data_IF_247312810348
#
_entry.id   IF_247312810348
#
_cell.length_a   1.000
_cell.length_b   1.000
_cell.length_c   1.000
_cell.angle_alpha   90.00
_cell.angle_beta   90.00
_cell.angle_gamma   90.00
#
_symmetry.space_group_name_H-M   'P 1'
#
loop_
_entity.id
_entity.type
_entity.pdbx_description
1 polymer ?
#
# COMPACT_ATOMS: atom_id res chain seq x y z
N UNK A 1 -14.71 15.78 45.24
CA UNK A 1 -13.50 14.73 45.62
C UNK A 1 -14.04 13.40 45.47
N UNK A 2 -13.21 13.04 44.06
CA UNK A 2 -13.68 11.52 42.94
C UNK A 2 -12.68 11.07 41.73
N UNK A 3 -11.56 10.61 42.47
CA UNK A 3 -10.43 10.42 41.81
C UNK A 3 -10.86 9.21 41.09
N UNK A 4 -10.56 9.46 39.66
CA UNK A 4 -10.79 8.51 38.48
C UNK A 4 -9.56 7.99 38.03
N UNK A 5 -8.73 6.97 38.78
CA UNK A 5 -7.91 6.59 38.32
C UNK A 5 -8.07 5.42 37.05
N UNK A 6 -7.74 5.90 36.27
CA UNK A 6 -7.68 5.63 34.97
C UNK A 6 -7.15 4.27 34.63
N UNK A 7 -7.33 2.93 34.24
CA UNK A 7 -6.47 1.80 34.24
C UNK A 7 -5.85 1.67 32.98
N UNK A 8 -3.97 2.18 33.60
CA UNK A 8 -3.08 2.51 32.51
C UNK A 8 -2.36 0.82 32.32
N UNK A 9 -2.77 -0.14 33.16
CA UNK A 9 -2.41 -1.80 33.42
C UNK A 9 -2.38 -2.52 32.87
N UNK A 10 -3.73 -2.37 31.77
CA UNK A 10 -3.25 -3.33 30.66
C UNK A 10 -2.14 -3.12 29.46
N UNK A 11 -1.82 -1.90 28.98
CA UNK A 11 -1.08 -1.79 27.98
C UNK A 11 0.85 -2.38 28.35
N UNK A 12 1.14 -1.86 29.42
CA UNK A 12 2.37 -2.28 30.23
C UNK A 12 2.53 -3.66 30.52
N UNK A 13 1.46 -4.42 30.56
CA UNK A 13 1.52 -5.85 30.82
C UNK A 13 1.34 -6.45 29.66
N UNK A 14 1.02 -5.83 28.76
CA UNK A 14 0.82 -6.39 27.63
C UNK A 14 2.29 -6.79 26.96
N UNK A 15 2.72 -5.38 26.70
CA UNK A 15 4.05 -5.04 26.69
C UNK A 15 4.92 -5.73 27.35
N UNK A 16 5.18 -5.87 28.42
CA UNK A 16 6.55 -7.24 29.31
C UNK A 16 6.62 -8.26 28.75
N UNK A 17 4.91 -8.52 28.17
CA UNK A 17 4.72 -10.22 27.75
C UNK A 17 5.05 -10.27 26.41
N UNK A 18 5.20 -9.15 25.86
CA UNK A 18 6.07 -9.98 24.33
C UNK A 18 7.36 -9.67 24.28
N UNK A 19 7.60 -8.86 25.74
CA UNK A 19 9.25 -9.00 25.72
C UNK A 19 10.07 -10.37 26.35
N UNK A 20 9.15 -10.83 27.56
CA UNK A 20 8.99 -12.02 28.14
C UNK A 20 9.21 -13.07 27.04
N UNK A 21 8.62 -13.03 26.04
CA UNK A 21 8.43 -14.40 25.03
C UNK A 21 9.47 -14.08 23.80
N UNK A 22 10.83 -13.91 24.51
CA UNK A 22 11.92 -13.64 23.28
C UNK A 22 12.27 -15.14 23.12
N UNK A 23 11.83 -15.90 22.00
CA UNK A 23 12.38 -17.23 21.20
C UNK A 23 12.97 -16.08 20.10
N UNK A 24 14.73 -16.83 20.39
CA UNK A 24 15.23 -16.45 19.16
C UNK A 24 15.09 -16.15 18.20
N UNK A 25 14.41 -14.73 17.51
CA UNK A 25 14.39 -14.63 16.24
C UNK A 25 15.50 -14.56 15.31
N UNK A 26 15.42 -15.69 14.13
CA UNK A 26 16.45 -15.63 13.71
C UNK A 26 15.35 -15.54 12.21
N UNK A 27 16.21 -14.31 12.01
CA UNK A 27 16.25 -12.91 10.83
C UNK A 27 16.30 -13.54 9.62
N UNK A 28 15.30 -14.20 8.73
CA UNK A 28 15.58 -15.06 7.65
C UNK A 28 15.48 -14.11 6.68
N UNK A 29 17.15 -13.54 6.13
CA UNK A 29 17.36 -13.73 4.88
C UNK A 29 17.32 -14.72 3.85
N UNK A 30 17.08 -15.32 3.60
CA UNK A 30 17.13 -16.32 2.26
C UNK A 30 18.20 -17.25 2.94
N UNK A 31 17.93 -17.89 4.63
CA UNK A 31 18.61 -19.04 4.99
C UNK A 31 19.91 -19.21 5.10
N UNK A 32 20.57 -17.94 4.41
CA UNK A 32 22.34 -17.43 4.97
C UNK A 32 22.03 -16.71 6.36
N UNK A 33 22.94 -16.70 7.14
CA UNK A 33 23.45 -16.03 7.94
C UNK A 33 24.33 -15.10 7.32
N UNK A 34 24.37 -14.24 7.06
CA UNK A 34 24.80 -12.61 7.09
C UNK A 34 25.57 -12.38 8.66
N UNK A 35 27.03 -13.32 8.16
CA UNK A 35 28.08 -12.31 9.25
C UNK A 35 28.32 -10.69 8.88
N UNK A 36 27.86 -9.94 9.41
CA UNK A 36 28.28 -8.33 9.48
C UNK A 36 29.63 -8.30 9.54
N UNK A 37 30.17 -7.49 8.62
CA UNK A 37 31.40 -7.66 8.54
C UNK A 37 32.19 -6.17 9.78
N UNK A 38 31.20 -5.76 10.15
CA UNK A 38 31.39 -5.05 11.37
C UNK A 38 30.22 -5.18 12.90
N UNK A 39 30.61 -5.02 13.59
CA UNK A 39 29.78 -5.49 14.77
C UNK A 39 27.93 -4.62 14.55
N UNK A 40 27.35 -4.87 14.78
CA UNK A 40 25.76 -4.92 14.80
C UNK A 40 25.53 -3.56 15.56
N UNK A 41 26.87 -3.02 16.67
CA UNK A 41 26.09 -1.85 17.10
C UNK A 41 26.25 -0.76 16.44
N UNK A 42 27.43 -0.51 15.12
CA UNK A 42 27.57 0.25 14.52
C UNK A 42 26.55 1.10 13.51
N UNK A 43 26.07 -0.35 13.22
CA UNK A 43 24.64 -0.63 11.65
C UNK A 43 23.37 0.42 13.11
N UNK A 44 23.45 -0.16 14.05
CA UNK A 44 22.08 0.45 15.04
C UNK A 44 22.28 2.03 15.56
N UNK A 45 23.86 2.26 15.22
CA UNK A 45 24.26 3.91 15.69
C UNK A 45 24.12 4.67 14.44
N UNK A 46 24.33 3.98 13.12
CA UNK A 46 24.80 5.00 12.03
C UNK A 46 23.34 4.69 11.26
N UNK A 47 22.08 3.69 11.63
CA UNK A 47 20.77 4.01 11.36
C UNK A 47 20.10 5.27 12.26
N UNK A 48 20.54 5.04 13.23
CA UNK A 48 19.80 5.93 14.41
C UNK A 48 20.34 7.51 14.09
N UNK A 49 21.37 7.54 13.54
CA UNK A 49 21.82 9.09 13.06
C UNK A 49 21.54 9.51 11.86
N UNK A 50 21.44 8.59 11.36
CA UNK A 50 20.94 8.64 9.66
C UNK A 50 19.19 9.50 10.12
N UNK A 51 18.55 8.57 11.07
CA UNK A 51 16.88 9.13 11.16
C UNK A 51 17.29 10.58 12.01
N UNK A 52 18.13 10.60 12.75
CA UNK A 52 18.24 11.89 13.70
C UNK A 52 18.27 13.40 12.82
N UNK A 53 19.30 13.04 11.88
CA UNK A 53 19.95 13.78 11.02
C UNK A 53 19.02 14.57 10.16
N UNK A 54 17.73 13.20 9.49
CA UNK A 54 16.86 13.64 8.67
C UNK A 54 15.94 14.51 9.45
N UNK A 55 15.34 14.34 10.20
CA UNK A 55 14.63 14.80 10.87
C UNK A 55 14.96 16.25 11.28
N UNK A 56 16.01 16.17 11.99
CA UNK A 56 16.89 17.45 12.41
C UNK A 56 16.97 18.18 10.95
N UNK A 57 17.33 18.02 9.76
CA UNK A 57 17.59 18.41 8.43
C UNK A 57 15.58 19.16 7.84
N UNK A 58 14.65 17.74 8.04
CA UNK A 58 13.40 18.84 7.64
C UNK A 58 13.02 19.45 8.76
N UNK A 59 13.24 19.25 9.92
CA UNK A 59 12.81 20.59 11.15
C UNK A 59 13.52 21.80 10.70
N UNK A 60 14.97 22.00 10.43
CA UNK A 60 15.51 23.24 9.78
C UNK A 60 14.99 23.77 8.95
N UNK A 61 14.56 23.11 7.45
CA UNK A 61 14.21 23.32 6.60
C UNK A 61 12.53 24.09 6.56
N UNK A 62 11.99 23.10 6.96
CA UNK A 62 10.54 23.16 7.22
C UNK A 62 9.71 24.32 7.98
N UNK A 63 11.05 25.37 8.82
CA UNK A 63 10.80 26.26 9.85
C UNK A 63 10.70 27.66 8.88
N UNK A 64 11.05 27.56 7.70
CA UNK A 64 11.55 29.26 6.95
C UNK A 64 10.13 29.22 5.78
N UNK A 65 9.33 28.11 5.66
CA UNK A 65 8.48 27.84 4.79
C UNK A 65 6.76 28.59 5.32
N UNK A 66 6.50 29.69 5.61
CA UNK A 66 5.44 30.31 5.73
C UNK A 66 4.83 30.90 4.83
N UNK A 67 4.91 30.27 3.49
CA UNK A 67 3.60 30.37 2.63
C UNK A 67 3.99 29.12 1.56
N UNK A 68 2.53 28.13 1.21
CA UNK A 68 2.60 27.30 0.32
C UNK A 68 3.19 27.48 -0.93
N UNK A 69 4.32 26.58 -1.07
CA UNK A 69 5.60 27.31 -2.30
C UNK A 69 5.06 26.17 -3.37
N UNK A 70 3.94 27.60 -4.40
CA UNK A 70 3.53 26.94 -5.14
C UNK A 70 4.55 26.16 -6.72
N UNK A 71 4.86 24.89 -6.28
CA UNK A 71 5.70 23.95 -7.18
C UNK A 71 5.08 24.04 -8.88
N UNK A 72 5.89 25.04 -9.63
CA UNK A 72 5.69 24.65 -11.16
C UNK A 72 5.51 23.10 -11.50
N UNK A 73 3.94 22.97 -12.13
CA UNK A 73 3.33 21.55 -12.01
C UNK A 73 3.09 21.75 -13.65
N UNK A 74 3.85 20.61 -14.05
CA UNK A 74 3.68 20.17 -15.76
C UNK A 74 2.32 19.06 -15.68
N UNK A 75 1.38 19.17 -16.14
CA UNK A 75 0.38 18.38 -16.51
C UNK A 75 0.50 18.11 -17.73
N UNK A 76 0.76 16.57 -17.66
CA UNK A 76 1.09 15.37 -18.64
C UNK A 76 0.29 15.32 -19.38
N UNK A 77 -1.20 15.24 -18.64
CA UNK A 77 -2.40 14.86 -19.12
C UNK A 77 -2.70 15.66 -20.18
N UNK A 78 -2.40 16.74 -20.30
CA UNK A 78 -2.67 17.85 -21.64
C UNK A 78 -2.80 17.48 -23.14
N UNK A 79 -2.04 16.31 -22.94
CA UNK A 79 -1.31 15.87 -24.57
C UNK A 79 -1.99 14.68 -24.89
N UNK A 80 -2.81 14.86 -25.72
CA UNK A 80 -3.70 13.41 -26.60
C UNK A 80 -2.81 12.55 -26.71
N UNK A 81 -1.68 12.39 -27.13
CA UNK A 81 -1.30 11.24 -27.37
C UNK A 81 -0.57 10.53 -25.94
N UNK A 82 -0.18 11.16 -25.28
CA UNK A 82 0.12 10.94 -23.98
C UNK A 82 -0.71 10.07 -23.02
N UNK A 83 -2.32 10.72 -23.28
CA UNK A 83 -3.27 10.34 -22.46
C UNK A 83 -3.94 8.82 -23.21
N UNK A 84 -3.17 8.83 -24.51
CA UNK A 84 -3.22 7.59 -25.16
C UNK A 84 -2.51 6.65 -24.78
N UNK A 85 -1.17 6.91 -24.72
CA UNK A 85 -0.41 5.88 -24.33
C UNK A 85 -0.50 5.61 -22.80
N UNK A 86 -0.54 6.29 -21.61
CA UNK A 86 -0.92 5.96 -20.04
C UNK A 86 -2.12 5.21 -20.28
N UNK A 87 -3.55 4.94 -21.14
CA UNK A 87 -4.15 4.06 -21.29
C UNK A 87 -3.91 2.63 -21.89
N UNK A 88 -3.22 3.04 -22.60
CA UNK A 88 -2.43 1.60 -22.97
C UNK A 88 -1.66 0.82 -22.12
N UNK A 89 -0.42 1.21 -21.65
CA UNK A 89 0.57 1.34 -20.41
C UNK A 89 -0.30 0.81 -19.28
N UNK A 90 -1.90 1.16 -18.75
CA UNK A 90 -2.06 1.03 -17.43
C UNK A 90 -3.03 -0.17 -18.11
N UNK A 91 -3.50 -0.76 -18.99
CA UNK A 91 -3.99 -1.63 -19.47
C UNK A 91 -3.28 -2.53 -19.67
N UNK A 92 -1.96 -2.45 -20.05
CA UNK A 92 -1.00 -3.84 -20.44
C UNK A 92 -0.56 -4.19 -19.16
N UNK A 93 0.04 -2.80 -18.01
CA UNK A 93 0.39 -2.91 -16.71
C UNK A 93 -0.57 -4.51 -15.80
N UNK A 94 -1.78 -3.99 -15.97
CA UNK A 94 -2.71 -4.13 -15.33
C UNK A 94 -2.75 -5.75 -16.02
N UNK A 95 -2.92 -6.35 -16.55
CA UNK A 95 -2.73 -7.65 -17.10
C UNK A 95 -1.39 -8.46 -17.21
N UNK A 96 -0.39 -7.86 -17.46
CA UNK A 96 0.90 -8.31 -16.83
C UNK A 96 0.59 -8.64 -15.30
N UNK A 97 0.11 -7.88 -14.22
CA UNK A 97 0.30 -7.73 -12.85
C UNK A 97 -0.52 -9.28 -13.07
N UNK A 98 -1.78 -9.32 -12.84
CA UNK A 98 -2.76 -10.44 -12.97
C UNK A 98 -2.04 -12.10 -13.60
N UNK A 99 -1.28 -11.90 -14.96
CA UNK A 99 -0.50 -13.26 -15.01
C UNK A 99 0.33 -13.32 -13.87
N UNK A 100 1.35 -12.31 -13.77
CA UNK A 100 2.19 -12.46 -12.57
C UNK A 100 1.81 -12.90 -11.24
N UNK A 101 0.64 -12.41 -10.80
CA UNK A 101 -0.03 -12.89 -9.90
C UNK A 101 -0.50 -14.87 -9.86
N UNK A 102 -0.72 -14.90 -10.73
CA UNK A 102 -1.51 -16.51 -11.54
C UNK A 102 0.40 -17.42 -11.50
N UNK A 103 1.42 -16.70 -12.06
CA UNK A 103 2.40 -17.18 -12.25
C UNK A 103 3.17 -17.45 -10.28
N UNK A 104 2.96 -16.76 -9.71
CA UNK A 104 3.05 -16.60 -7.95
C UNK A 104 2.54 -17.72 -7.14
N UNK A 105 1.24 -17.64 -7.66
CA UNK A 105 0.41 -18.33 -6.99
C UNK A 105 0.49 -20.01 -7.48
N UNK A 106 1.05 -20.43 -8.85
CA UNK A 106 1.42 -21.89 -9.58
C UNK A 106 2.67 -22.20 -9.28
N UNK A 107 3.76 -21.14 -8.84
CA UNK A 107 5.25 -21.44 -8.65
C UNK A 107 5.08 -21.51 -7.20
N UNK A 108 4.43 -21.32 -6.60
CA UNK A 108 4.66 -21.95 -4.99
C UNK A 108 3.87 -22.96 -4.74
N UNK A 109 2.68 -22.80 -5.34
CA UNK A 109 2.02 -24.65 -5.04
C UNK A 109 2.24 -25.76 -5.82
N UNK A 110 3.21 -25.50 -6.93
CA UNK A 110 3.69 -26.19 -7.41
C UNK A 110 4.96 -26.66 -8.48
N UNK A 111 5.68 -25.36 -8.09
CA UNK A 111 7.13 -25.33 -8.43
C UNK A 111 8.22 -26.15 -7.31
N UNK A 112 9.60 -25.70 -7.44
CA UNK A 112 10.63 -26.14 -6.69
C UNK A 112 10.10 -26.16 -5.36
N UNK A 113 10.73 -26.28 -4.27
CA UNK A 113 10.69 -26.28 -3.01
C UNK A 113 12.06 -25.44 -2.34
N UNK A 114 12.89 -25.71 -3.57
CA UNK A 114 14.22 -24.78 -3.44
C UNK A 114 13.50 -23.36 -3.57
N UNK A 115 14.30 -21.94 -2.44
CA UNK A 115 13.39 -20.95 -2.00
C UNK A 115 14.03 -20.13 -3.28
N UNK A 116 14.94 -20.24 -3.44
CA UNK A 116 16.15 -19.27 -4.32
C UNK A 116 15.63 -19.69 -5.77
N UNK A 117 14.99 -21.06 -6.13
CA UNK A 117 15.11 -21.63 -7.32
C UNK A 117 13.61 -21.35 -7.86
N UNK A 118 12.63 -20.80 -6.66
CA UNK A 118 11.35 -20.58 -6.80
C UNK A 118 11.16 -19.32 -7.25
N UNK A 119 9.72 -18.58 -8.23
CA UNK A 119 9.72 -17.52 -8.63
C UNK A 119 9.15 -16.80 -7.51
N UNK A 120 7.86 -17.56 -6.74
CA UNK A 120 6.96 -16.85 -5.49
C UNK A 120 7.85 -15.83 -4.72
N UNK A 121 8.74 -16.88 -3.82
CA UNK A 121 9.81 -16.15 -2.69
C UNK A 121 10.29 -14.75 -3.37
N UNK A 122 10.98 -15.40 -4.88
CA UNK A 122 12.11 -14.27 -5.10
C UNK A 122 11.17 -12.74 -5.43
N UNK A 123 9.86 -13.28 -6.23
CA UNK A 123 9.14 -12.52 -6.92
C UNK A 123 7.93 -11.38 -5.42
N UNK A 124 7.76 -12.22 -4.62
CA UNK A 124 7.09 -11.44 -3.55
C UNK A 124 7.59 -10.97 -2.38
N UNK A 125 8.94 -11.52 -2.09
CA UNK A 125 9.59 -10.21 -1.06
C UNK A 125 10.73 -9.83 -1.76
N UNK A 126 11.18 -9.55 -2.82
CA UNK A 126 12.18 -9.08 -3.48
C UNK A 126 11.55 -7.80 -3.82
N UNK A 127 10.31 -8.34 -5.59
CA UNK A 127 10.31 -7.71 -6.32
C UNK A 127 9.32 -6.80 -6.53
N UNK A 128 8.43 -7.49 -5.78
CA UNK A 128 6.93 -6.74 -5.46
C UNK A 128 7.41 -5.81 -4.27
N UNK A 129 7.27 -6.62 -2.98
CA UNK A 129 7.49 -5.96 -1.33
C UNK A 129 8.53 -4.52 -1.45
N UNK A 130 9.41 -4.85 -1.94
CA UNK A 130 10.55 -4.19 -1.70
C UNK A 130 10.20 -3.49 -3.12
N UNK A 131 10.85 -3.68 -4.75
CA UNK A 131 10.92 -3.02 -5.65
C UNK A 131 9.58 -2.18 -5.73
N UNK A 132 8.61 -2.88 -5.55
CA UNK A 132 7.10 -1.66 -5.67
C UNK A 132 7.16 -0.51 -5.23
N UNK A 133 7.48 -0.59 -3.65
CA UNK A 133 7.19 0.11 -2.97
C UNK A 133 8.51 1.18 -3.27
N UNK A 134 9.73 0.62 -3.35
CA UNK A 134 10.87 2.27 -4.03
C UNK A 134 10.03 2.97 -4.97
N UNK A 135 9.63 1.98 -6.37
CA UNK A 135 8.71 2.66 -7.52
C UNK A 135 7.67 4.06 -6.86
N UNK A 136 6.72 2.91 -6.40
CA UNK A 136 5.77 3.73 -6.14
C UNK A 136 6.80 4.92 -4.98
N UNK A 137 7.14 5.27 -4.21
CA UNK A 137 8.18 6.69 -3.42
C UNK A 137 8.47 7.23 -4.84
N UNK A 138 8.86 7.17 -5.34
CA UNK A 138 10.05 7.70 -6.98
C UNK A 138 9.20 8.48 -7.61
N UNK A 139 8.43 7.05 -8.28
CA UNK A 139 7.66 7.34 -9.96
C UNK A 139 6.50 8.32 -9.49
N UNK A 140 5.37 7.29 -8.80
CA UNK A 140 4.24 7.53 -8.02
C UNK A 140 3.10 6.31 -8.18
N UNK A 141 1.94 6.53 -8.10
CA UNK A 141 1.27 5.64 -7.30
C UNK A 141 0.99 4.28 -8.47
N UNK A 142 2.35 3.46 -9.02
CA UNK A 142 1.98 2.07 -10.00
C UNK A 142 1.19 0.94 -9.89
N UNK A 143 0.82 0.95 -8.06
CA UNK A 143 0.03 0.32 -7.54
C UNK A 143 -1.07 0.33 -7.84
N UNK A 144 -2.03 1.78 -8.47
CA UNK A 144 -3.41 1.77 -8.61
C UNK A 144 -3.29 1.17 -10.13
N UNK A 145 -2.00 0.88 -10.98
CA UNK A 145 -2.16 0.50 -12.45
C UNK A 145 -2.18 -1.24 -12.29
N UNK A 146 -1.31 -1.45 -11.70
CA UNK A 146 -0.80 -2.69 -11.01
C UNK A 146 -1.45 -3.68 -9.96
N UNK A 147 -2.52 -3.32 -9.31
CA UNK A 147 -3.21 -3.85 -8.26
C UNK A 147 -3.77 -4.92 -9.26
N UNK A 148 -3.37 -6.33 -8.59
CA UNK A 148 -4.05 -7.82 -9.59
C UNK A 148 -5.51 -7.55 -9.03
N UNK A 149 -5.87 -7.91 -8.03
CA UNK A 149 -6.99 -8.16 -7.33
C UNK A 149 -8.34 -7.20 -7.99
N UNK A 150 -7.88 -5.76 -7.83
CA UNK A 150 -8.39 -4.71 -8.63
C UNK A 150 -9.22 -5.01 -10.06
N UNK A 151 -7.92 -4.98 -10.81
CA UNK A 151 -8.01 -5.60 -12.33
C UNK A 151 -9.03 -6.59 -12.71
N UNK A 152 -8.92 -7.80 -11.98
CA UNK A 152 -9.70 -8.71 -11.56
C UNK A 152 -11.08 -8.39 -11.81
N UNK A 153 -11.28 -7.48 -10.43
CA UNK A 153 -12.55 -7.62 -10.11
C UNK A 153 -13.35 -6.01 -10.96
N UNK A 154 -12.64 -5.35 -11.35
CA UNK A 154 -13.25 -4.28 -12.74
C UNK A 154 -13.41 -5.33 -14.08
N UNK A 155 -12.66 -6.04 -14.13
CA UNK A 155 -13.34 -7.33 -15.59
C UNK A 155 -14.80 -8.30 -15.14
N UNK A 156 -14.59 -8.38 -13.53
CA UNK A 156 -15.73 -8.94 -13.17
C UNK A 156 -17.27 -7.99 -12.98
N UNK A 157 -17.08 -6.56 -12.76
CA UNK A 157 -18.26 -5.83 -12.22
C UNK A 157 -17.98 -5.24 -14.13
N UNK A 158 -17.03 -5.42 -15.19
CA UNK A 158 -17.78 -4.96 -16.39
C UNK A 158 -18.77 -6.03 -17.29
N UNK A 159 -18.70 -7.24 -16.73
CA UNK A 159 -19.68 -8.47 -16.68
C UNK A 159 -20.90 -8.48 -16.25
N UNK A 160 -20.53 -8.24 -15.07
CA UNK A 160 -22.17 -8.93 -14.09
C UNK A 160 -22.37 -7.12 -13.50
N UNK A 161 -22.17 -6.43 -13.61
CA UNK A 161 -22.34 -4.60 -13.63
C UNK A 161 -21.82 -3.95 -12.78
N UNK A 162 -22.05 -2.77 -12.67
CA UNK A 162 -21.00 -2.16 -11.20
C UNK A 162 -21.83 -2.22 -9.60
N UNK A 163 -20.67 -2.89 -8.95
CA UNK A 163 -20.98 -3.45 -7.49
C UNK A 163 -20.80 -2.62 -6.37
N UNK A 164 -21.86 -2.09 -5.31
CA UNK A 164 -21.57 -1.00 -4.13
C UNK A 164 -21.14 -1.68 -3.15
N UNK A 165 -21.11 -2.85 -2.94
CA UNK A 165 -21.44 -3.49 -1.55
C UNK A 165 -22.60 -4.28 -1.24
N UNK A 166 -22.50 -5.01 -0.10
CA UNK A 166 -23.50 -5.48 0.65
C UNK A 166 -23.58 -4.73 1.57
N UNK A 167 -22.68 -4.55 2.63
CA UNK A 167 -23.03 -3.87 3.89
C UNK A 167 -22.16 -2.74 3.87
N UNK A 168 -22.63 -1.65 4.74
CA UNK A 168 -22.03 -0.17 5.24
C UNK A 168 -20.56 -0.84 6.18
N UNK A 169 -19.27 -0.20 5.73
CA UNK A 169 -18.56 0.09 6.48
C UNK A 169 -18.69 0.86 7.57
N UNK A 170 -18.27 0.68 8.66
CA UNK A 170 -18.48 0.69 9.98
C UNK A 170 -17.44 1.65 10.38
N UNK A 171 -18.13 3.45 10.41
CA UNK A 171 -17.56 4.44 10.40
C UNK A 171 -16.28 4.53 11.37
N UNK A 172 -16.58 3.92 12.95
CA UNK A 172 -15.43 3.77 13.71
C UNK A 172 -14.30 3.13 13.74
N UNK A 173 -14.23 2.28 12.26
CA UNK A 173 -13.00 1.29 12.32
C UNK A 173 -12.32 1.86 10.75
N UNK A 174 -12.26 3.19 10.28
CA UNK A 174 -11.73 3.36 9.69
C UNK A 174 -11.03 2.66 8.93
N UNK A 175 -9.24 2.77 8.90
CA UNK A 175 -8.65 2.10 8.56
C UNK A 175 -8.10 1.10 9.06
N UNK A 176 -8.38 0.89 10.29
CA UNK A 176 -7.24 -0.15 11.62
C UNK A 176 -7.50 -1.76 10.51
N UNK A 177 -8.69 -2.18 9.84
CA UNK A 177 -8.66 -3.41 9.58
C UNK A 177 -7.06 -3.58 8.27
N UNK A 178 -6.89 -2.43 7.85
CA UNK A 178 -5.56 -2.71 6.67
C UNK A 178 -4.26 -2.53 7.94
N UNK A 179 -4.28 -1.81 8.68
CA UNK A 179 -3.31 -2.12 9.80
C UNK A 179 -2.99 -3.11 10.55
N UNK A 180 -4.49 -3.82 11.05
CA UNK A 180 -4.26 -5.25 11.66
C UNK A 180 -3.58 -6.44 10.41
N UNK A 181 -4.10 -5.89 8.94
CA UNK A 181 -3.76 -6.83 8.45
C UNK A 181 -2.03 -6.50 7.83
N UNK A 182 -1.61 -5.54 7.94
CA UNK A 182 -0.43 -5.20 7.70
C UNK A 182 0.42 -5.52 8.93
N UNK A 183 0.17 -5.70 9.90
CA UNK A 183 0.69 -6.13 11.00
C UNK A 183 0.70 -7.61 10.80
N UNK A 184 -0.31 -8.47 10.54
CA UNK A 184 -0.03 -9.54 10.32
C UNK A 184 0.75 -9.98 9.33
N UNK A 185 0.61 -9.36 8.60
CA UNK A 185 1.86 -9.54 6.70
C UNK A 185 3.36 -9.51 7.42
N UNK A 186 3.40 -8.24 8.22
CA UNK A 186 5.29 -7.71 8.54
C UNK A 186 5.53 -9.27 9.66
N UNK A 187 3.97 -9.50 10.67
CA UNK A 187 4.67 -10.90 11.52
C UNK A 187 5.18 -12.05 10.68
N UNK A 188 3.99 -12.53 9.78
CA UNK A 188 4.48 -12.95 8.85
C UNK A 188 5.90 -13.37 8.04
N UNK A 189 5.81 -12.18 7.44
CA UNK A 189 7.60 -11.98 7.07
C UNK A 189 8.50 -12.19 7.78
N UNK A 190 8.54 -11.60 8.92
CA UNK A 190 9.89 -11.35 10.01
C UNK A 190 10.07 -12.60 10.77
N UNK A 191 9.46 -13.19 11.27
CA UNK A 191 8.55 -13.97 12.73
C UNK A 191 7.78 -15.76 12.08
N UNK A 192 7.26 -15.57 11.31
CA UNK A 192 6.95 -17.11 10.57
C UNK A 192 7.70 -18.15 9.52
N UNK A 193 8.50 -18.86 10.34
CA UNK A 193 9.28 -19.68 9.62
C UNK A 193 9.59 -20.31 8.17
N UNK A 194 8.04 -20.39 7.99
CA UNK A 194 7.92 -20.75 6.60
C UNK A 194 7.59 -20.12 5.85
N UNK A 195 7.52 -18.48 5.82
CA UNK A 195 7.12 -17.57 5.41
C UNK A 195 7.98 -16.85 3.87
N UNK A 196 9.25 -18.14 3.98
CA UNK A 196 9.97 -17.95 2.83
C UNK A 196 9.51 -19.08 1.64
N UNK A 197 9.23 -20.50 2.54
CA UNK A 197 8.86 -21.57 1.69
C UNK A 197 7.31 -21.22 0.66
N UNK A 198 8.04 -21.48 -0.55
CA UNK A 198 7.32 -21.56 -1.92
C UNK A 198 5.70 -22.11 -1.74
N UNK A 199 5.37 -23.30 -0.92
CA UNK A 199 3.93 -23.57 -0.70
C UNK A 199 3.24 -23.11 0.09
N UNK A 200 3.69 -22.33 1.08
CA UNK A 200 3.38 -21.51 2.28
C UNK A 200 3.10 -20.32 1.94
N UNK A 201 3.85 -19.44 0.58
CA UNK A 201 3.48 -18.59 0.58
C UNK A 201 2.35 -18.33 -0.63
N UNK A 202 2.46 -19.85 -1.45
CA UNK A 202 1.59 -19.79 -2.29
C UNK A 202 -0.13 -19.89 -1.64
N UNK A 203 -0.12 -20.56 -0.82
CA UNK A 203 -1.11 -20.40 -0.04
C UNK A 203 -1.82 -19.34 0.58
N UNK A 204 -0.56 -18.25 1.12
CA UNK A 204 -1.12 -16.93 1.88
C UNK A 204 -1.42 -16.17 0.63
N UNK A 205 -0.42 -16.31 -0.21
CA UNK A 205 -1.59 -14.76 -1.40
C UNK A 205 -2.78 -15.87 -2.13
N UNK A 206 -3.55 -16.75 -1.79
CA UNK A 206 -4.48 -17.53 -2.48
C UNK A 206 -5.51 -16.99 -1.04
N UNK A 207 -5.03 -17.44 0.20
CA UNK A 207 -5.67 -16.61 1.55
C UNK A 207 -5.90 -15.17 1.31
N UNK A 208 -4.67 -14.30 0.90
CA UNK A 208 -5.56 -13.22 0.52
C UNK A 208 -6.22 -12.44 -0.37
N UNK A 209 -6.06 -12.92 -1.26
CA UNK A 209 -7.15 -13.07 -2.93
C UNK A 209 -8.12 -13.43 -2.56
N UNK A 210 -8.51 -14.28 -1.42
CA UNK A 210 -10.20 -14.63 -1.17
C UNK A 210 -10.49 -13.51 -0.21
N UNK A 211 -9.70 -13.43 0.78
CA UNK A 211 -9.96 -12.37 1.94
C UNK A 211 -10.19 -10.80 0.69
N UNK A 212 -9.11 -10.31 0.04
CA UNK A 212 -9.36 -8.87 -0.82
C UNK A 212 -10.85 -8.70 -1.50
N UNK A 213 -10.98 -9.82 -2.52
CA UNK A 213 -12.13 -10.18 -3.20
C UNK A 213 -13.51 -10.15 -2.34
N UNK A 214 -13.97 -10.92 -1.21
CA UNK A 214 -15.05 -11.03 -0.01
C UNK A 214 -14.87 -9.38 0.66
N UNK A 215 -13.72 -8.84 1.00
CA UNK A 215 -13.74 -7.72 0.98
C UNK A 215 -14.64 -6.43 0.51
N UNK A 216 -14.27 -6.78 -1.03
CA UNK A 216 -14.68 -6.23 -2.09
C UNK A 216 -16.31 -6.22 -2.43
N UNK A 217 -16.70 -7.51 -2.29
CA UNK A 217 -18.06 -7.94 -2.56
C UNK A 217 -18.39 -7.76 -1.49
N UNK A 218 -18.15 -7.81 -0.09
CA UNK A 218 -19.22 -7.29 0.99
C UNK A 218 -18.88 -5.23 0.88
N UNK A 219 -18.24 -5.11 1.08
CA UNK A 219 -18.24 -3.45 1.55
C UNK A 219 -18.28 -2.35 0.21
N UNK A 220 -17.96 -3.29 -0.77
CA UNK A 220 -17.53 -2.30 -2.05
C UNK A 220 -16.26 -1.99 -2.42
N UNK A 221 -15.41 -1.79 -3.93
CA UNK A 221 -14.37 -2.47 -4.00
C UNK A 221 -13.09 -1.18 -3.72
N UNK A 222 -14.02 0.08 -4.02
CA UNK A 222 -13.20 1.37 -3.07
C UNK A 222 -13.20 1.49 -1.38
N UNK A 223 -14.54 1.22 -0.98
CA UNK A 223 -13.97 1.37 0.64
C UNK A 223 -13.32 -0.01 0.58
N UNK A 224 -13.35 -1.09 0.49
CA UNK A 224 -12.06 -2.07 0.79
C UNK A 224 -10.75 -2.16 0.55
N UNK A 225 -10.80 -1.56 -0.61
CA UNK A 225 -8.82 -0.82 -0.92
C UNK A 225 -8.94 0.17 -0.20
N UNK A 226 -9.89 1.15 0.48
CA UNK A 226 -9.14 2.55 1.14
C UNK A 226 -8.74 2.23 2.68
N UNK A 227 -9.94 1.06 2.95
CA UNK A 227 -9.77 1.30 4.73
C UNK A 227 -9.53 -0.07 5.10
N UNK A 228 -9.85 -1.37 4.56
CA UNK A 228 -9.19 -2.61 4.49
C UNK A 228 -8.39 -3.42 3.95
N UNK A 229 -7.95 -3.18 2.84
CA UNK A 229 -6.26 -3.62 1.53
C UNK A 229 -5.58 -2.73 2.79
N UNK A 230 -4.22 -3.78 3.24
CA UNK A 230 -3.13 -3.02 3.78
C UNK A 230 -2.15 -2.36 2.74
N UNK A 231 -2.35 -2.99 1.48
CA UNK A 231 -0.54 -2.81 0.55
C UNK A 231 -1.35 -1.72 -0.46
N UNK A 232 -2.86 -1.44 -0.57
CA UNK A 232 -3.03 -0.10 -0.87
C UNK A 232 -3.34 0.92 -0.28
N UNK A 233 -3.42 0.68 1.02
CA UNK A 233 -3.66 2.10 2.15
C UNK A 233 -2.01 2.49 2.50
N UNK A 234 -0.80 1.30 2.34
CA UNK A 234 0.52 1.95 2.51
C UNK A 234 1.12 2.28 0.89
N UNK A 235 0.94 1.99 0.24
CA UNK A 235 1.20 2.15 -1.24
C UNK A 235 0.56 3.62 -1.26
N UNK A 236 -0.49 4.17 -1.39
CA UNK A 236 -1.16 5.27 -1.34
C UNK A 236 -0.29 6.31 -0.53
N UNK A 237 -0.01 5.76 1.27
CA UNK A 237 0.80 6.55 1.44
C UNK A 237 2.35 6.92 0.94
N UNK A 238 3.18 5.85 0.58
CA UNK A 238 4.17 6.20 0.12
C UNK A 238 3.97 6.94 -1.12
N UNK A 239 2.89 6.93 -1.81
CA UNK A 239 2.99 8.04 -3.09
C UNK A 239 2.77 9.09 -2.69
N UNK A 240 2.75 9.90 -1.93
CA UNK A 240 2.77 10.89 -1.10
C UNK A 240 4.27 11.58 -1.08
N UNK A 241 5.34 10.67 -1.33
CA UNK A 241 6.70 11.17 -1.37
C UNK A 241 7.06 11.17 -3.00
N UNK A 242 6.04 10.73 -4.04
CA UNK A 242 6.83 10.76 -5.78
C UNK A 242 6.60 11.68 -5.96
N UNK A 243 7.46 11.60 -6.88
CA UNK A 243 7.75 12.65 -8.45
C UNK A 243 6.01 12.74 -9.02
N UNK A 244 5.60 12.09 -9.19
CA UNK A 244 3.90 12.52 -10.22
C UNK A 244 2.70 11.99 -9.12
N UNK A 245 1.90 12.71 -9.44
CA UNK A 245 0.33 12.94 -8.46
C UNK A 245 -0.67 12.59 -9.44
N UNK A 246 -1.93 11.99 -9.27
CA UNK A 246 -3.16 12.04 -9.92
C UNK A 246 -3.92 13.18 -9.22
N UNK A 247 -4.17 14.25 -9.96
CA UNK A 247 -5.18 15.49 -9.45
C UNK A 247 -6.50 15.66 -10.67
N UNK A 248 -7.71 15.95 -9.64
CA UNK A 248 -8.71 16.37 -10.51
C UNK A 248 -9.22 17.46 -10.64
N UNK A 249 -8.50 18.62 -11.08
CA UNK A 249 -9.13 19.51 -10.71
C UNK A 249 -10.79 19.72 -11.26
N UNK A 250 -11.18 20.89 -10.56
CA UNK A 250 -12.47 21.28 -10.58
C UNK A 250 -13.53 20.51 -9.37
N UNK A 251 -14.71 20.92 -9.27
CA UNK A 251 -15.69 21.26 -8.94
C UNK A 251 -15.96 19.83 -7.47
N UNK A 252 -16.43 20.59 -6.30
CA UNK A 252 -16.54 19.66 -5.25
C UNK A 252 -17.58 18.74 -5.49
N UNK A 253 -18.15 18.29 -6.65
CA UNK A 253 -19.54 18.03 -6.72
C UNK A 253 -18.80 16.62 -7.25
N UNK A 254 -17.57 16.31 -7.61
CA UNK A 254 -17.45 14.80 -8.05
C UNK A 254 -16.98 14.00 -6.61
N UNK A 255 -15.93 15.01 -5.18
CA UNK A 255 -15.84 13.97 -4.66
C UNK A 255 -17.03 13.73 -3.55
N UNK A 256 -18.32 14.33 -3.77
CA UNK A 256 -19.51 14.32 -3.17
C UNK A 256 -20.12 12.67 -3.55
N UNK A 257 -19.78 12.37 -4.89
CA UNK A 257 -20.20 10.88 -4.46
C UNK A 257 -19.15 9.91 -4.91
N UNK A 258 -17.90 10.25 -3.99
CA UNK A 258 -17.07 8.95 -3.72
C UNK A 258 -17.43 8.57 -2.16
N UNK A 259 -17.19 6.82 -2.37
CA UNK A 259 -17.76 6.22 -1.48
C UNK A 259 -16.68 6.10 -0.05
N UNK A 260 -15.79 6.49 -0.15
CA UNK A 260 -14.22 6.52 0.59
C UNK A 260 -14.76 7.90 1.77
N UNK A 261 -15.76 8.90 1.66
CA UNK A 261 -15.98 9.96 2.79
C UNK A 261 -15.10 11.03 2.09
N UNK A 262 -14.68 11.04 1.12
CA UNK A 262 -14.25 12.63 1.01
C UNK A 262 -15.29 13.34 0.81
N UNK A 263 -16.26 13.24 1.04
CA UNK A 263 -17.55 14.06 1.03
C UNK A 263 -17.12 14.83 2.35
N UNK A 264 -16.40 14.74 3.57
CA UNK A 264 -16.20 15.55 5.10
C UNK A 264 -15.25 16.25 4.97
N UNK A 265 -14.26 16.30 4.09
CA UNK A 265 -13.43 17.07 4.03
C UNK A 265 -13.41 18.26 2.59
N UNK A 266 -14.32 19.21 3.17
CA UNK A 266 -15.12 20.25 2.04
C UNK A 266 -13.79 21.37 1.99
N UNK A 267 -12.71 21.37 2.51
CA UNK A 267 -11.74 21.98 2.73
C UNK A 267 -10.42 21.53 1.85
N UNK A 268 -10.73 20.49 0.87
CA UNK A 268 -9.57 19.95 0.34
C UNK A 268 -9.99 20.96 -1.09
N UNK A 269 -8.87 21.43 -1.52
CA UNK A 269 -9.23 21.91 -2.93
C UNK A 269 -9.62 21.24 -4.33
N UNK A 270 -8.48 19.95 -4.28
CA UNK A 270 -8.47 19.15 -5.18
C UNK A 270 -8.47 17.42 -4.52
N UNK A 271 -8.86 16.42 -5.18
CA UNK A 271 -8.84 15.13 -4.90
C UNK A 271 -7.21 14.43 -5.53
N UNK A 272 -7.01 13.90 -4.71
CA UNK A 272 -5.41 13.18 -4.99
C UNK A 272 -5.56 12.32 -5.05
N UNK A 273 -4.64 11.01 -5.88
CA UNK A 273 -4.54 9.55 -5.95
C UNK A 273 -5.87 9.08 -6.12
N UNK A 274 -6.99 9.54 -5.68
CA UNK A 274 -8.27 8.63 -5.74
C UNK A 274 -8.83 8.29 -7.18
N UNK A 275 -8.58 7.17 -7.18
CA UNK A 275 -8.86 5.83 -8.36
C UNK A 275 -10.98 6.31 -8.85
N UNK A 276 -11.17 6.01 -7.89
CA UNK A 276 -12.93 6.22 -7.96
C UNK A 276 -13.47 7.76 -8.62
N UNK A 277 -12.69 8.72 -8.32
CA UNK A 277 -12.83 9.90 -8.84
C UNK A 277 -12.28 10.10 -9.92
N UNK A 278 -11.17 9.74 -9.94
CA UNK A 278 -10.20 9.50 -11.53
C UNK A 278 -11.00 8.90 -12.48
N UNK A 279 -11.50 7.70 -12.28
CA UNK A 279 -12.71 7.02 -13.04
C UNK A 279 -13.53 7.21 -13.66
N UNK A 280 -14.48 8.61 -12.38
CA UNK A 280 -15.81 9.01 -12.77
C UNK A 280 -15.59 10.44 -13.75
N UNK A 281 -14.39 10.84 -13.55
CA UNK A 281 -14.30 11.98 -13.64
C UNK A 281 -14.06 12.55 -15.67
N UNK A 282 -14.64 13.59 -16.20
CA UNK A 282 -14.04 13.54 -17.54
C UNK A 282 -12.73 14.07 -17.95
N UNK A 283 -12.01 13.48 -19.29
CA UNK A 283 -10.56 13.85 -19.30
C UNK A 283 -10.35 15.14 -18.91
N UNK A 284 -10.75 16.25 -19.58
CA UNK A 284 -10.78 17.61 -19.14
C UNK A 284 -10.00 18.10 -17.84
N UNK A 285 -10.48 17.65 -17.10
CA UNK A 285 -10.47 17.49 -15.28
C UNK A 285 -9.64 16.69 -14.72
N UNK A 286 -8.88 15.66 -15.66
CA UNK A 286 -8.13 15.42 -15.21
C UNK A 286 -6.41 15.46 -15.16
N UNK A 287 -5.63 15.63 -14.29
CA UNK A 287 -4.13 16.02 -14.37
C UNK A 287 -3.39 14.85 -13.70
N UNK A 288 -2.33 14.71 -14.34
CA UNK A 288 -0.96 13.91 -14.09
C UNK A 288 -0.01 14.77 -13.81
N UNK A 289 0.40 15.47 -12.16
CA UNK A 289 1.33 16.54 -12.60
C UNK A 289 2.24 15.75 -12.25
N UNK A 290 3.39 16.22 -12.34
CA UNK A 290 4.94 16.18 -12.17
C UNK A 290 5.26 17.36 -11.41
N UNK A 291 5.87 16.90 -10.24
CA UNK A 291 6.28 17.88 -8.82
C UNK A 291 7.83 17.86 -8.91
#
# INVERSE_FOLDING_TARGET
MNTKTKKFIPVTLLTICVFLFGSTANAHGFGERYDLPIPLSYFLIGAALAVALSFAAIGWFVRSSGSDPKYPRINVYRYSAMTFFCKIISRFLGLISVFILFISIHSGLMGTSEVIENFAPVFVWIIWWVGVGYVVCIVGNVWLLMNPWMVIFNYWEQIFGKHIGIVDWPKKLDAWPALFLFLLFAWIENVHTASSQPFSLGILILIYSLLTWVGMILFGKHVWLTHGDPFYVLFNLFARFSATELRINGTKDWCMQCSSGCKENLNLPDCVDCYECWANTDSKNKELALE
#
